data_IF_021316862555
#
_entry.id   IF_021316862555
#
_cell.length_a   1.000
_cell.length_b   1.000
_cell.length_c   1.000
_cell.angle_alpha   90.00
_cell.angle_beta   90.00
_cell.angle_gamma   90.00
#
_symmetry.space_group_name_H-M   'P 1'
#
loop_
_entity.id
_entity.type
_entity.pdbx_description
1 polymer ?
#
# COMPACT_ATOMS: atom_id res chain seq x y z
N UNK A 1 36.31 0.10 -18.98
CA UNK A 1 36.88 -0.97 -18.18
C UNK A 1 36.49 -0.71 -16.92
N UNK A 2 35.51 -1.32 -16.67
CA UNK A 2 35.08 -1.44 -14.77
C UNK A 2 35.09 -2.60 -14.68
N UNK A 3 35.31 -3.23 -14.13
CA UNK A 3 35.24 -4.91 -13.84
C UNK A 3 33.99 -5.01 -13.08
N UNK A 4 32.73 -5.78 -13.57
CA UNK A 4 31.76 -6.32 -12.08
C UNK A 4 32.52 -7.64 -11.29
N UNK A 5 32.54 -7.58 -9.87
CA UNK A 5 32.67 -8.60 -9.16
C UNK A 5 31.37 -9.82 -8.66
N UNK A 6 31.01 -10.64 -9.86
CA UNK A 6 29.83 -11.46 -8.94
C UNK A 6 30.56 -11.76 -7.90
N UNK A 7 29.56 -11.81 -6.67
CA UNK A 7 29.15 -12.77 -5.43
C UNK A 7 28.81 -14.09 -5.59
N UNK A 8 29.96 -14.84 -5.98
CA UNK A 8 30.29 -16.14 -5.94
C UNK A 8 30.69 -16.81 -4.54
N UNK A 9 29.36 -17.78 -3.25
CA UNK A 9 30.01 -17.96 -2.59
C UNK A 9 29.67 -19.58 -3.36
N UNK A 10 30.95 -20.51 -3.22
CA UNK A 10 31.92 -21.50 -3.42
C UNK A 10 33.28 -22.09 -2.86
N UNK A 11 32.41 -22.25 -1.67
CA UNK A 11 33.43 -23.28 -0.21
C UNK A 11 32.89 -23.99 0.81
N UNK A 12 33.29 -24.93 1.09
CA UNK A 12 32.71 -26.09 1.61
C UNK A 12 32.54 -25.33 2.94
N UNK A 13 30.76 -25.81 3.58
CA UNK A 13 31.04 -25.52 4.89
C UNK A 13 31.79 -26.63 5.62
N UNK A 14 32.70 -25.64 6.49
CA UNK A 14 32.97 -26.47 7.89
C UNK A 14 31.88 -26.89 8.76
N UNK A 15 32.15 -28.64 9.19
CA UNK A 15 31.17 -29.51 9.72
C UNK A 15 31.68 -29.59 11.33
N UNK A 16 30.80 -28.55 12.38
CA UNK A 16 31.07 -28.94 13.47
C UNK A 16 30.10 -29.53 14.56
N UNK A 17 30.81 -30.86 14.62
CA UNK A 17 29.67 -32.22 15.63
C UNK A 17 29.15 -31.29 16.85
N UNK A 18 28.37 -30.88 17.23
CA UNK A 18 27.94 -30.79 18.69
C UNK A 18 27.51 -31.81 19.39
N UNK A 19 27.79 -32.48 20.59
CA UNK A 19 26.94 -33.44 21.28
C UNK A 19 25.85 -33.78 21.65
N UNK A 20 25.42 -34.31 21.55
CA UNK A 20 24.18 -34.96 21.71
C UNK A 20 23.58 -34.96 23.51
N UNK A 21 22.56 -33.92 23.49
CA UNK A 21 22.11 -34.43 24.44
C UNK A 21 20.92 -34.38 24.17
N UNK A 22 20.31 -35.54 25.16
CA UNK A 22 19.22 -36.55 25.95
C UNK A 22 18.07 -35.66 25.92
N UNK A 23 17.10 -35.35 25.46
CA UNK A 23 16.34 -34.34 25.85
C UNK A 23 15.24 -35.78 26.85
N UNK A 24 14.59 -35.44 27.64
CA UNK A 24 13.74 -36.53 28.48
C UNK A 24 12.64 -36.40 27.68
N UNK A 25 11.73 -37.80 27.40
CA UNK A 25 10.42 -37.33 26.71
C UNK A 25 9.05 -36.86 27.51
N UNK A 26 8.84 -35.40 26.95
CA UNK A 26 7.51 -35.04 27.67
C UNK A 26 6.62 -35.60 26.09
N UNK A 27 5.65 -36.39 26.91
CA UNK A 27 4.78 -37.02 26.25
C UNK A 27 3.96 -35.94 25.11
N UNK A 28 3.90 -36.32 24.06
CA UNK A 28 3.46 -36.33 22.55
C UNK A 28 2.48 -35.80 23.07
N UNK A 29 1.61 -34.58 23.57
CA UNK A 29 0.09 -34.26 23.71
C UNK A 29 0.17 -33.38 22.54
N UNK A 30 0.45 -33.69 21.00
CA UNK A 30 -0.17 -33.00 19.81
C UNK A 30 -1.34 -33.16 19.41
N UNK A 31 -2.16 -32.40 20.46
CA UNK A 31 -3.87 -32.01 20.11
C UNK A 31 -3.29 -32.06 18.05
N UNK A 32 -4.02 -32.55 17.75
CA UNK A 32 -3.97 -32.42 16.10
C UNK A 32 -4.65 -31.76 15.31
N UNK A 33 -4.44 -30.28 15.41
CA UNK A 33 -5.00 -28.82 15.23
C UNK A 33 -5.91 -29.65 13.96
N UNK A 34 -7.40 -29.69 14.38
CA UNK A 34 -7.89 -30.22 13.43
C UNK A 34 -8.56 -29.58 12.49
N UNK A 35 -7.86 -29.57 10.88
CA UNK A 35 -8.74 -28.67 9.69
C UNK A 35 -9.71 -29.43 9.76
N UNK A 36 -10.81 -28.67 9.78
CA UNK A 36 -12.39 -28.91 8.74
C UNK A 36 -11.88 -28.62 7.41
N UNK A 37 -13.29 -29.09 6.93
CA UNK A 37 -13.33 -28.53 5.35
C UNK A 37 -13.56 -26.96 5.11
N UNK A 38 -13.89 -26.51 6.63
CA UNK A 38 -14.80 -24.98 6.57
C UNK A 38 -13.81 -24.05 7.25
N UNK A 39 -12.61 -24.71 7.97
CA UNK A 39 -11.77 -23.88 8.86
C UNK A 39 -10.92 -24.64 9.94
N UNK A 40 -10.51 -24.08 10.98
CA UNK A 40 -10.06 -24.42 12.20
C UNK A 40 -11.01 -25.16 12.80
N UNK A 41 -10.73 -26.32 14.03
CA UNK A 41 -11.64 -26.71 14.65
C UNK A 41 -11.56 -26.15 15.92
N UNK A 42 -12.48 -26.01 16.92
CA UNK A 42 -12.59 -25.23 17.97
C UNK A 42 -11.77 -26.12 18.92
N UNK A 43 -11.35 -25.15 19.51
CA UNK A 43 -9.87 -25.26 20.44
C UNK A 43 -9.72 -24.66 21.47
N UNK A 44 -10.13 -24.64 22.92
CA UNK A 44 -10.01 -23.98 24.41
C UNK A 44 -11.09 -23.57 23.99
N UNK A 45 -11.41 -21.63 24.55
CA UNK A 45 -12.29 -20.59 23.83
C UNK A 45 -12.55 -19.91 22.90
N UNK A 46 -12.05 -20.49 22.10
CA UNK A 46 -11.73 -20.39 20.84
C UNK A 46 -12.92 -21.11 19.66
N UNK A 47 -13.43 -20.03 19.19
CA UNK A 47 -14.72 -20.79 18.51
C UNK A 47 -14.73 -20.39 16.79
N UNK A 48 -14.37 -21.04 16.01
CA UNK A 48 -14.07 -20.85 14.45
C UNK A 48 -15.01 -20.00 13.91
N UNK A 49 -16.58 -19.86 14.45
CA UNK A 49 -17.45 -18.96 13.92
C UNK A 49 -17.28 -17.67 14.00
N UNK A 50 -16.48 -17.33 15.27
CA UNK A 50 -16.40 -15.86 15.51
C UNK A 50 -15.05 -15.02 14.76
N UNK A 51 -14.71 -16.16 13.85
CA UNK A 51 -13.26 -16.18 13.06
C UNK A 51 -13.61 -14.79 11.98
N UNK A 52 -13.51 -13.75 11.48
CA UNK A 52 -14.19 -12.14 10.57
C UNK A 52 -12.65 -11.65 10.21
N UNK A 53 -12.39 -11.69 8.92
CA UNK A 53 -11.45 -10.68 8.46
C UNK A 53 -11.55 -8.97 9.05
N UNK A 54 -10.96 -8.53 9.22
CA UNK A 54 -11.49 -7.13 9.05
C UNK A 54 -11.20 -5.94 8.47
N UNK A 55 -11.12 -6.55 7.09
CA UNK A 55 -10.75 -5.47 6.29
C UNK A 55 -12.00 -5.56 4.92
N UNK A 56 -12.49 -4.75 4.74
CA UNK A 56 -13.48 -4.40 3.68
C UNK A 56 -13.04 -4.11 2.03
N UNK A 57 -13.22 -4.65 1.22
CA UNK A 57 -12.71 -4.46 -0.25
C UNK A 57 -14.40 -4.33 -1.34
N UNK A 58 -14.15 -3.63 -2.28
CA UNK A 58 -14.94 -3.91 -3.37
C UNK A 58 -14.49 -3.22 -4.86
N UNK A 59 -15.46 -3.32 -5.22
CA UNK A 59 -15.08 -3.10 -6.90
C UNK A 59 -16.23 -2.86 -7.94
N UNK A 60 -16.33 -1.50 -8.63
CA UNK A 60 -17.29 -1.50 -9.24
C UNK A 60 -16.50 -1.47 -10.80
N UNK A 61 -17.24 -1.99 -11.43
CA UNK A 61 -16.61 -1.76 -13.14
C UNK A 61 -17.88 -1.45 -14.45
N UNK A 62 -17.69 -1.15 -15.15
CA UNK A 62 -18.29 -0.85 -16.54
C UNK A 62 -18.45 -1.53 -17.23
N UNK A 63 -19.02 -2.69 -17.54
CA UNK A 63 -18.96 -4.03 -18.19
C UNK A 63 -18.82 -3.40 -19.79
N UNK A 64 -19.18 -2.20 -20.25
CA UNK A 64 -19.15 -1.59 -21.40
C UNK A 64 -18.02 -0.88 -21.79
N UNK A 65 -17.42 -0.72 -20.93
CA UNK A 65 -15.68 0.21 -21.00
C UNK A 65 -15.86 1.41 -21.06
N UNK A 66 -17.45 1.88 -20.71
CA UNK A 66 -17.68 3.41 -20.85
C UNK A 66 -16.95 4.38 -19.64
N UNK A 67 -16.25 4.92 -19.71
CA UNK A 67 -15.42 6.15 -18.53
C UNK A 67 -16.57 6.57 -17.90
N UNK A 68 -16.96 7.08 -16.60
CA UNK A 68 -17.51 7.83 -15.78
C UNK A 68 -17.23 8.34 -14.54
N UNK A 69 -17.53 9.61 -14.27
CA UNK A 69 -17.25 10.03 -13.06
C UNK A 69 -18.63 8.90 -11.78
N UNK A 70 -19.59 8.22 -12.34
CA UNK A 70 -20.53 7.79 -11.39
C UNK A 70 -19.85 6.69 -10.99
N UNK A 71 -18.56 5.69 -11.71
CA UNK A 71 -18.15 4.98 -10.88
C UNK A 71 -17.25 5.49 -9.84
N UNK A 72 -16.60 6.52 -9.92
CA UNK A 72 -15.86 6.98 -8.55
C UNK A 72 -16.88 7.05 -7.50
N UNK A 73 -17.83 7.87 -7.60
CA UNK A 73 -19.08 8.17 -6.87
C UNK A 73 -19.56 6.76 -6.34
N UNK A 74 -19.93 6.33 -7.02
CA UNK A 74 -20.38 4.29 -6.08
C UNK A 74 -19.31 4.34 -5.77
N UNK A 75 -17.87 4.02 -5.61
CA UNK A 75 -16.96 3.38 -5.29
C UNK A 75 -16.44 3.81 -3.83
N UNK A 76 -16.79 5.42 -3.73
CA UNK A 76 -17.09 6.16 -2.61
C UNK A 76 -17.88 5.52 -1.61
N UNK A 77 -19.29 5.52 -2.33
CA UNK A 77 -20.54 5.11 -1.47
C UNK A 77 -20.28 3.72 -1.15
N UNK A 78 -19.48 3.08 -1.63
CA UNK A 78 -19.02 1.42 -1.14
C UNK A 78 -17.72 1.61 0.26
N UNK A 79 -16.93 2.77 0.05
CA UNK A 79 -16.40 2.33 1.04
C UNK A 79 -16.97 3.57 2.21
N UNK A 80 -17.62 3.86 1.98
CA UNK A 80 -19.04 4.58 3.12
C UNK A 80 -19.47 3.33 3.92
N UNK A 81 -20.24 2.76 3.12
CA UNK A 81 -20.90 1.19 3.49
C UNK A 81 -19.80 0.09 4.29
N UNK A 82 -18.50 0.41 3.91
CA UNK A 82 -17.19 -0.93 4.52
C UNK A 82 -17.09 -0.26 5.81
N UNK A 83 -17.63 0.66 6.90
CA UNK A 83 -17.24 1.64 7.96
C UNK A 83 -17.46 0.72 9.11
N UNK A 84 -18.28 0.16 8.99
CA UNK A 84 -18.49 -0.88 10.13
C UNK A 84 -17.19 -2.47 9.98
N UNK A 85 -16.77 -2.00 9.20
CA UNK A 85 -15.14 -3.29 8.87
C UNK A 85 -14.30 -2.18 9.17
N UNK A 86 -13.96 -1.28 9.48
CA UNK A 86 -13.40 -0.35 9.42
C UNK A 86 -12.63 -0.63 11.08
N UNK A 87 -11.43 -1.01 11.14
CA UNK A 87 -10.34 -0.47 12.76
C UNK A 87 -10.89 0.92 12.89
N UNK A 88 -12.05 0.94 13.96
CA UNK A 88 -11.83 3.01 15.15
C UNK A 88 -10.99 2.53 16.26
N UNK A 89 -9.71 3.35 16.15
CA UNK A 89 -8.88 3.40 17.30
C UNK A 89 -9.59 4.29 18.24
N UNK A 90 -8.60 4.81 19.32
CA UNK A 90 -9.58 5.36 20.68
C UNK A 90 -9.84 7.30 20.34
N UNK A 91 -9.47 7.53 19.35
CA UNK A 91 -10.29 8.88 18.53
C UNK A 91 -10.48 8.22 17.49
N UNK A 92 -11.96 8.84 17.16
CA UNK A 92 -12.83 8.58 16.68
C UNK A 92 -12.77 9.13 15.33
N UNK A 93 -12.00 10.04 14.91
CA UNK A 93 -11.78 10.19 14.20
C UNK A 93 -10.14 10.24 13.28
N UNK A 94 -10.11 8.74 14.12
CA UNK A 94 -8.43 8.46 13.17
C UNK A 94 -9.21 6.49 12.86
N UNK A 95 -8.56 6.35 11.47
CA UNK A 95 -8.36 5.05 10.96
C UNK A 95 -7.73 4.22 10.93
N UNK A 96 -7.05 3.34 10.33
CA UNK A 96 -6.21 2.44 9.79
C UNK A 96 -5.70 3.04 8.39
N UNK A 97 -6.77 2.91 7.57
CA UNK A 97 -6.83 3.83 6.71
C UNK A 97 -7.67 3.07 4.90
N UNK A 98 -7.55 4.43 4.34
CA UNK A 98 -9.00 3.43 3.05
C UNK A 98 -8.42 4.25 1.54
N UNK A 99 -8.60 4.10 0.55
CA UNK A 99 -8.39 4.15 -0.60
C UNK A 99 -9.36 3.95 -1.85
N UNK A 100 -8.87 4.69 -2.65
CA UNK A 100 -9.54 3.82 -3.72
C UNK A 100 -8.64 3.93 -5.06
N UNK A 101 -8.90 2.93 -5.92
CA UNK A 101 -7.46 3.17 -7.54
C UNK A 101 -8.49 3.03 -8.72
N UNK A 102 -8.01 3.74 -9.11
CA UNK A 102 -9.25 4.33 -10.43
C UNK A 102 -7.98 4.28 -11.81
N UNK A 103 -8.44 4.16 -12.84
CA UNK A 103 -8.21 4.45 -13.92
C UNK A 103 -7.54 5.68 -14.09
N UNK A 104 -5.77 6.11 -14.81
CA UNK A 104 -5.56 7.41 -14.71
C UNK A 104 -6.73 8.52 -15.57
N UNK A 105 -7.40 9.46 -14.88
CA UNK A 105 -8.26 10.60 -15.61
C UNK A 105 -8.08 11.78 -16.22
N UNK A 106 -7.23 11.02 -17.11
CA UNK A 106 -6.42 11.84 -18.80
C UNK A 106 -7.18 13.13 -18.27
N UNK A 107 -8.49 13.50 -19.00
CA UNK A 107 -9.31 13.76 -18.53
C UNK A 107 -9.04 15.67 -17.45
N UNK A 108 -9.02 14.90 -16.34
CA UNK A 108 -8.86 15.97 -15.31
C UNK A 108 -7.21 16.47 -15.29
N UNK A 109 -6.22 15.61 -15.67
CA UNK A 109 -4.81 15.23 -15.79
C UNK A 109 -4.89 16.65 -16.75
N UNK A 110 -5.40 16.79 -17.83
CA UNK A 110 -4.68 17.29 -19.18
C UNK A 110 -5.56 18.79 -18.67
N UNK A 111 -6.61 19.19 -17.75
CA UNK A 111 -7.03 20.16 -17.17
C UNK A 111 -5.73 21.14 -16.48
N UNK A 112 -5.61 20.12 -15.47
CA UNK A 112 -4.79 20.45 -14.01
C UNK A 112 -3.54 20.95 -14.89
N UNK A 113 -2.79 20.08 -15.67
CA UNK A 113 -1.15 20.73 -16.15
C UNK A 113 -1.62 21.47 -17.32
N UNK A 114 -2.16 21.95 -18.22
CA UNK A 114 -2.82 22.95 -19.18
C UNK A 114 -2.92 24.07 -17.94
N UNK A 115 -3.53 23.84 -16.49
CA UNK A 115 -2.96 25.08 -16.03
C UNK A 115 -2.20 26.08 -15.46
N UNK A 116 -0.91 24.68 -15.27
CA UNK A 116 0.22 25.39 -15.02
C UNK A 116 1.29 25.45 -16.64
N UNK A 117 0.48 25.49 -17.70
CA UNK A 117 1.38 25.67 -19.18
C UNK A 117 2.16 24.41 -19.33
N UNK A 118 1.61 22.85 -18.94
CA UNK A 118 2.34 21.91 -19.23
C UNK A 118 1.20 21.44 -20.50
N UNK A 119 1.61 20.99 -21.30
CA UNK A 119 0.50 20.12 -22.74
C UNK A 119 0.99 18.37 -22.13
N UNK A 120 -0.09 17.93 -21.79
CA UNK A 120 0.37 16.41 -21.73
C UNK A 120 0.32 15.79 -23.29
N UNK A 121 1.62 14.47 -23.38
CA UNK A 121 1.37 13.28 -24.55
C UNK A 121 -0.12 12.92 -24.23
N UNK A 122 -0.39 12.68 -25.36
CA UNK A 122 -1.71 11.40 -26.42
C UNK A 122 -1.57 10.60 -24.83
N UNK A 123 -3.16 10.22 -24.75
CA UNK A 123 -3.53 8.86 -23.27
C UNK A 123 -2.57 7.62 -23.95
N UNK A 124 -2.13 7.35 -22.81
CA UNK A 124 -1.23 6.16 -22.91
C UNK A 124 0.45 6.55 -23.17
N UNK A 125 0.76 7.85 -23.53
CA UNK A 125 1.76 7.97 -23.58
C UNK A 125 2.64 8.81 -22.98
N UNK A 126 1.94 8.89 -21.63
CA UNK A 126 2.32 9.69 -20.05
C UNK A 126 1.42 8.79 -19.05
N UNK A 127 2.48 8.77 -17.91
CA UNK A 127 2.28 8.19 -17.12
C UNK A 127 2.41 9.04 -15.50
N UNK A 128 1.42 8.78 -14.36
CA UNK A 128 1.43 10.21 -12.88
C UNK A 128 1.97 9.09 -11.91
N UNK A 129 3.03 9.46 -11.59
CA UNK A 129 3.26 8.89 -10.03
C UNK A 129 2.50 9.96 -9.10
N UNK A 130 2.19 9.25 -8.11
CA UNK A 130 1.74 9.47 -6.74
C UNK A 130 2.47 9.04 -5.63
N UNK A 131 3.45 10.43 -5.19
CA UNK A 131 4.60 10.13 -3.97
C UNK A 131 3.93 10.85 -2.41
N UNK A 132 4.14 9.95 -2.02
CA UNK A 132 4.19 10.58 -0.26
C UNK A 132 5.26 11.52 0.12
N UNK A 133 5.67 12.68 0.09
CA UNK A 133 6.85 13.41 0.62
C UNK A 133 6.98 13.75 1.43
N UNK A 134 8.24 13.91 2.22
CA UNK A 134 8.50 14.88 3.80
C UNK A 134 7.77 16.04 3.70
N UNK A 135 7.67 16.43 4.63
CA UNK A 135 6.76 18.17 5.32
C UNK A 135 7.90 18.93 4.78
N UNK A 136 9.18 18.99 4.95
CA UNK A 136 10.47 19.73 5.05
C UNK A 136 10.55 20.07 3.42
N UNK A 137 10.39 21.36 3.38
CA UNK A 137 10.88 21.26 1.63
C UNK A 137 12.39 21.18 1.28
N UNK A 138 13.11 21.05 1.99
CA UNK A 138 14.34 21.06 1.32
C UNK A 138 14.47 19.86 1.28
N UNK A 139 14.21 18.90 2.23
CA UNK A 139 13.99 17.61 1.93
C UNK A 139 12.83 16.92 -0.08
N UNK A 140 11.92 17.93 0.33
CA UNK A 140 10.79 17.92 -0.94
C UNK A 140 11.83 17.94 -2.35
N UNK A 141 12.51 19.27 -2.25
CA UNK A 141 13.39 20.11 -3.59
C UNK A 141 14.12 18.69 -3.52
N UNK A 142 15.62 17.84 -2.44
CA UNK A 142 16.14 16.69 -3.15
C UNK A 142 15.07 15.74 -3.63
N UNK A 143 14.11 15.11 -3.30
CA UNK A 143 13.84 14.00 -3.33
C UNK A 143 13.22 14.19 -4.92
N UNK A 144 12.64 15.12 -5.47
CA UNK A 144 12.27 15.93 -6.77
C UNK A 144 13.68 16.08 -7.66
N UNK A 145 14.81 16.47 -7.03
CA UNK A 145 15.98 15.88 -8.01
C UNK A 145 16.45 14.86 -8.00
N UNK A 146 16.23 13.89 -7.10
CA UNK A 146 16.43 12.32 -7.66
C UNK A 146 15.55 11.92 -8.65
N UNK A 147 14.21 12.18 -8.75
CA UNK A 147 13.20 11.61 -9.48
C UNK A 147 13.28 12.35 -10.72
N UNK A 148 14.01 13.68 -10.88
CA UNK A 148 14.40 14.45 -12.14
C UNK A 148 15.33 13.46 -12.88
N UNK A 149 16.74 12.97 -12.43
CA UNK A 149 17.97 12.51 -12.34
C UNK A 149 17.46 11.29 -12.98
N UNK A 150 17.20 10.50 -12.07
CA UNK A 150 16.78 8.89 -12.44
C UNK A 150 15.64 8.89 -14.07
N UNK A 151 14.77 9.99 -13.68
CA UNK A 151 14.28 9.78 -14.76
C UNK A 151 14.90 10.48 -16.40
N UNK A 152 15.78 11.37 -16.28
CA UNK A 152 16.60 11.59 -17.51
C UNK A 152 17.70 10.23 -17.65
N UNK A 153 18.16 9.91 -16.75
CA UNK A 153 19.16 8.65 -16.59
C UNK A 153 18.22 7.32 -17.62
N UNK A 154 17.03 6.87 -17.19
CA UNK A 154 16.01 6.25 -18.05
C UNK A 154 15.40 6.56 -19.18
N UNK A 155 15.78 7.98 -19.54
CA UNK A 155 15.65 8.59 -20.86
C UNK A 155 13.71 8.84 -21.14
N UNK A 156 13.40 9.24 -20.09
CA UNK A 156 11.51 9.40 -19.93
C UNK A 156 11.63 10.69 -19.31
N UNK A 157 11.01 11.99 -20.18
CA UNK A 157 11.12 13.15 -19.87
C UNK A 157 10.29 13.52 -18.83
N UNK A 158 10.42 14.31 -17.84
CA UNK A 158 9.91 14.52 -16.70
C UNK A 158 8.86 15.68 -17.06
N UNK A 159 7.78 15.45 -17.09
CA UNK A 159 6.66 16.71 -17.55
C UNK A 159 6.39 18.00 -16.46
N UNK A 160 6.12 17.09 -15.09
CA UNK A 160 5.93 18.18 -14.44
C UNK A 160 6.04 17.20 -12.72
N UNK A 161 5.84 18.63 -11.61
CA UNK A 161 5.31 18.04 -10.61
C UNK A 161 3.95 18.72 -10.11
N UNK A 162 3.14 18.39 -9.70
CA UNK A 162 1.65 18.62 -9.46
C UNK A 162 1.61 18.56 -8.03
N UNK A 163 1.60 19.61 -7.27
CA UNK A 163 0.66 18.96 -5.48
C UNK A 163 -0.71 18.75 -5.61
N UNK A 164 -0.92 17.42 -4.80
CA UNK A 164 -2.27 17.08 -4.80
C UNK A 164 -3.12 18.03 -3.27
N UNK A 165 -3.96 18.57 -3.58
CA UNK A 165 -5.13 19.40 -3.18
C UNK A 165 -5.23 18.41 -1.87
N UNK A 166 -5.18 18.49 -0.82
CA UNK A 166 -5.90 18.18 0.62
C UNK A 166 -6.45 18.62 1.63
N UNK A 167 -7.72 18.26 1.88
CA UNK A 167 -8.19 18.94 3.65
C UNK A 167 -8.07 18.19 4.45
N UNK A 168 -7.41 18.50 5.12
CA UNK A 168 -7.12 17.61 6.80
C UNK A 168 -8.00 18.19 8.20
N UNK A 169 -8.64 19.01 7.31
CA UNK A 169 -9.74 19.46 8.80
C UNK A 169 -10.59 18.44 9.67
N UNK A 170 -10.53 17.38 8.71
CA UNK A 170 -11.05 16.03 9.53
C UNK A 170 -10.43 15.00 10.15
N UNK A 171 -9.17 15.22 9.86
CA UNK A 171 -8.18 13.80 10.77
C UNK A 171 -7.83 14.68 11.98
N UNK A 172 -7.70 13.56 13.12
CA UNK A 172 -7.17 13.76 14.38
C UNK A 172 -6.65 14.69 14.38
N UNK A 173 -6.58 15.49 15.56
CA UNK A 173 -5.67 16.41 16.20
C UNK A 173 -4.39 15.96 17.66
N UNK A 174 -5.26 14.79 17.80
CA UNK A 174 -4.30 14.39 19.18
C UNK A 174 -3.00 14.57 18.56
N UNK A 175 -1.97 15.17 19.66
CA UNK A 175 -0.82 15.66 19.72
C UNK A 175 0.32 14.25 19.61
N UNK A 176 -0.04 13.16 19.46
CA UNK A 176 1.10 12.48 19.52
C UNK A 176 0.71 11.53 17.81
N UNK A 177 -0.67 11.84 17.35
CA UNK A 177 -1.00 11.53 16.35
C UNK A 177 -0.05 12.73 15.21
N UNK A 178 -0.63 14.08 15.24
CA UNK A 178 -0.04 15.19 14.96
C UNK A 178 0.68 15.31 14.44
N UNK A 179 2.05 14.65 15.18
CA UNK A 179 3.50 14.46 15.17
C UNK A 179 4.19 13.29 14.55
N UNK A 180 3.33 12.36 13.90
CA UNK A 180 3.45 11.23 12.89
C UNK A 180 2.82 11.86 11.32
N UNK A 181 1.87 12.33 11.39
CA UNK A 181 1.61 13.11 10.76
C UNK A 181 2.46 14.22 9.62
#
# INVERSE_FOLDING_TARGET
MTEVTPSATNGPAAQTKAPAVKNPSIATGLTKIGRTPTGFAAHGLYDPRNEHDACGVGFIVNMKGVKSHQIVTDGLAVLENLTHRGAVGADPLMGDGAGVLVQLPDRFFREEMASQGVELPNPGHYAVGHVFMPRDPELQAHIEGIIAEVAQLEGQPLLGFRDVPVDNSSLSKAPDIAASE
#
